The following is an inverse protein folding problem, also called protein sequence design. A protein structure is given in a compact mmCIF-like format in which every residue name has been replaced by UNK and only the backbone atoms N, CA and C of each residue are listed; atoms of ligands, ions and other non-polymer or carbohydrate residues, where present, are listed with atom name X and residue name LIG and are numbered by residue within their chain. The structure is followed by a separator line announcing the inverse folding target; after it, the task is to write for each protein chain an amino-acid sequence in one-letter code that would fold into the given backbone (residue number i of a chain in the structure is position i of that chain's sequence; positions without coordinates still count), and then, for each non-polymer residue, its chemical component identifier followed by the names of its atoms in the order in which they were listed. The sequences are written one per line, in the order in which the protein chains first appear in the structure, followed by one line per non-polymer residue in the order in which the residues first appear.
data_IF_164919076068
#
_entry.id   IF_164919076068
#
_cell.length_a   1.000
_cell.length_b   1.000
_cell.length_c   1.000
_cell.angle_alpha   90.00
_cell.angle_beta   90.00
_cell.angle_gamma   90.00
#
_symmetry.space_group_name_H-M   'P 1'
#
loop_
_entity.id
_entity.type
_entity.pdbx_description
1 polymer ?
#
# COMPACT_ATOMS: atom_id res chain seq x y z
N UNK A 1 -4.44 -41.56 29.11
CA UNK A 1 -2.86 -40.78 30.33
C UNK A 1 -1.28 -41.37 29.51
N UNK A 2 -0.87 -40.36 28.59
CA UNK A 2 0.13 -41.13 28.23
C UNK A 2 1.61 -40.80 29.82
N UNK A 3 2.24 -41.94 30.18
CA UNK A 3 2.69 -42.07 30.99
C UNK A 3 4.49 -41.93 30.62
N UNK A 4 4.70 -40.49 31.07
CA UNK A 4 6.33 -40.16 30.83
C UNK A 4 7.29 -41.00 31.20
N UNK A 5 7.88 -41.59 30.81
CA UNK A 5 9.15 -42.75 31.77
C UNK A 5 10.01 -41.66 32.51
N UNK A 6 10.05 -41.76 33.73
CA UNK A 6 10.89 -40.86 34.13
C UNK A 6 12.62 -40.97 33.90
N UNK A 7 12.79 -41.28 33.20
CA UNK A 7 14.39 -41.47 32.66
C UNK A 7 14.75 -40.36 31.38
N UNK A 8 13.59 -39.56 31.04
CA UNK A 8 14.56 -38.58 29.92
C UNK A 8 14.24 -39.13 28.59
N UNK A 9 13.80 -40.54 28.38
CA UNK A 9 13.74 -40.76 26.86
C UNK A 9 11.93 -40.58 26.07
N UNK A 10 12.22 -39.25 25.88
CA UNK A 10 11.17 -38.59 25.49
C UNK A 10 10.19 -39.53 24.28
N UNK A 11 9.09 -39.85 24.36
CA UNK A 11 8.37 -40.62 22.75
C UNK A 11 8.77 -39.13 22.48
N UNK A 12 9.11 -39.98 20.82
CA UNK A 12 9.25 -38.85 19.62
C UNK A 12 7.79 -39.61 18.96
N UNK A 13 6.32 -38.44 19.36
CA UNK A 13 5.12 -38.51 18.42
C UNK A 13 5.68 -38.06 16.59
N UNK A 14 5.78 -39.31 15.77
CA UNK A 14 6.03 -39.22 14.32
C UNK A 14 4.98 -38.93 13.89
N UNK A 15 3.98 -38.88 14.45
CA UNK A 15 2.12 -38.87 13.65
C UNK A 15 1.10 -39.20 14.56
N UNK A 16 0.12 -38.36 13.77
CA UNK A 16 -1.35 -38.30 14.21
C UNK A 16 -1.87 -38.78 13.65
N UNK A 17 -2.59 -39.74 13.27
CA UNK A 17 -3.78 -40.04 12.36
C UNK A 17 -5.15 -39.84 13.03
N UNK A 18 -6.04 -38.84 12.29
CA UNK A 18 -7.22 -38.57 12.26
C UNK A 18 -7.79 -39.63 11.18
N UNK A 19 -8.73 -40.12 11.42
CA UNK A 19 -9.15 -41.57 10.36
C UNK A 19 -10.38 -40.89 10.60
N UNK A 20 -11.47 -40.51 9.89
CA UNK A 20 -12.52 -40.72 8.97
C UNK A 20 -12.55 -40.01 7.64
N UNK A 21 -11.01 -39.28 7.33
CA UNK A 21 -10.35 -39.05 6.45
C UNK A 21 -9.09 -39.08 6.04
N UNK A 22 -8.47 -39.93 6.39
CA UNK A 22 -6.96 -40.09 5.89
C UNK A 22 -5.87 -39.41 6.05
N UNK A 23 -5.80 -38.55 6.72
CA UNK A 23 -4.98 -37.26 6.96
C UNK A 23 -3.86 -37.36 8.15
N UNK A 24 -2.94 -37.29 8.15
CA UNK A 24 -1.92 -37.09 8.80
C UNK A 24 -1.82 -35.83 9.29
N UNK A 25 -1.61 -36.00 10.79
CA UNK A 25 -1.22 -34.60 11.55
C UNK A 25 -0.53 -34.24 11.94
N UNK A 26 0.73 -33.68 12.24
CA UNK A 26 1.67 -33.99 13.22
C UNK A 26 1.53 -33.28 14.70
N UNK A 27 1.93 -33.63 15.60
CA UNK A 27 1.42 -33.38 16.73
C UNK A 27 2.60 -33.01 17.89
N UNK A 28 2.17 -32.03 19.38
CA UNK A 28 3.36 -31.63 20.20
C UNK A 28 2.59 -32.02 21.12
N UNK A 29 3.29 -32.34 22.20
CA UNK A 29 3.20 -32.73 23.41
C UNK A 29 3.60 -31.32 24.26
N UNK A 30 2.82 -30.86 24.70
CA UNK A 30 3.14 -29.48 25.49
C UNK A 30 2.89 -29.86 26.95
N UNK A 31 2.43 -30.35 27.38
CA UNK A 31 2.76 -31.07 29.37
C UNK A 31 2.48 -32.36 28.77
N UNK A 32 2.86 -33.27 30.52
CA UNK A 32 2.45 -34.38 31.04
C UNK A 32 1.04 -34.74 30.45
N UNK A 33 1.08 -35.44 29.86
CA UNK A 33 -0.33 -36.08 29.38
C UNK A 33 -1.08 -35.51 28.34
N UNK A 34 -0.45 -34.08 28.02
CA UNK A 34 -1.43 -33.50 27.08
C UNK A 34 -0.79 -33.66 25.30
N UNK A 35 -1.70 -33.93 24.27
CA UNK A 35 -0.84 -33.38 22.95
C UNK A 35 -1.59 -32.65 22.38
N UNK A 36 -1.02 -31.66 22.10
CA UNK A 36 -2.22 -30.59 20.90
C UNK A 36 -1.75 -31.14 19.23
N UNK A 37 -2.64 -30.97 18.94
CA UNK A 37 -2.96 -31.24 17.55
C UNK A 37 -3.67 -30.47 16.57
N UNK A 38 -3.02 -30.27 15.45
CA UNK A 38 -3.94 -29.10 14.30
C UNK A 38 -4.95 -30.34 13.86
N UNK A 39 -6.28 -29.72 13.72
CA UNK A 39 -7.36 -30.41 12.89
C UNK A 39 -7.01 -30.26 11.82
N UNK A 40 -7.29 -31.54 11.27
CA UNK A 40 -6.68 -31.24 9.07
C UNK A 40 -7.84 -30.74 8.73
N UNK A 41 -7.82 -30.27 7.86
CA UNK A 41 -8.96 -29.41 6.80
C UNK A 41 -9.37 -30.76 6.23
N UNK A 42 -11.07 -30.69 6.51
CA UNK A 42 -12.09 -31.65 5.83
C UNK A 42 -12.64 -32.14 7.14
N UNK A 43 -12.26 -32.25 8.53
CA UNK A 43 -13.08 -32.43 9.66
C UNK A 43 -14.29 -32.02 9.98
N UNK A 44 -15.20 -33.34 10.08
CA UNK A 44 -16.73 -32.50 10.02
C UNK A 44 -16.52 -32.35 11.70
N UNK A 45 -17.28 -31.21 12.66
CA UNK A 45 -17.44 -31.31 13.76
C UNK A 45 -18.45 -32.24 13.77
N UNK A 46 -19.44 -32.61 13.13
CA UNK A 46 -20.89 -33.54 13.78
C UNK A 46 -20.48 -34.84 13.57
N UNK A 47 -19.58 -35.70 13.47
CA UNK A 47 -18.90 -36.97 13.98
C UNK A 47 -17.64 -36.78 14.51
N UNK A 48 -17.88 -38.00 15.51
CA UNK A 48 -16.67 -38.13 16.24
C UNK A 48 -15.31 -38.99 15.46
N UNK A 49 -14.22 -38.24 15.75
CA UNK A 49 -12.91 -38.91 14.59
C UNK A 49 -12.16 -39.93 16.36
N UNK A 50 -11.75 -41.10 14.84
CA UNK A 50 -11.00 -41.71 15.98
C UNK A 50 -9.25 -41.15 16.15
N UNK A 51 -8.81 -41.65 16.73
CA UNK A 51 -7.75 -40.81 17.17
C UNK A 51 -6.45 -41.79 17.23
N UNK A 52 -5.55 -41.58 16.12
CA UNK A 52 -4.24 -43.38 16.54
C UNK A 52 -2.77 -42.60 16.76
N UNK A 53 -2.38 -42.89 17.77
CA UNK A 53 -0.71 -42.65 17.51
C UNK A 53 -0.20 -43.35 16.30
N UNK A 54 0.71 -42.93 16.10
CA UNK A 54 1.95 -43.78 15.28
C UNK A 54 3.40 -43.34 16.09
N UNK A 55 3.62 -44.52 16.86
CA UNK A 55 5.30 -44.36 17.36
C UNK A 55 6.05 -45.25 16.94
N UNK A 56 7.06 -45.40 16.35
CA UNK A 56 8.23 -45.93 15.90
C UNK A 56 7.19 -47.03 14.51
N UNK A 57 6.29 -46.20 13.56
CA UNK A 57 5.74 -46.80 12.65
C UNK A 57 4.41 -47.85 13.37
N UNK A 58 4.31 -48.00 14.28
CA UNK A 58 3.22 -49.16 15.04
C UNK A 58 2.12 -47.89 15.63
N UNK A 59 0.66 -48.35 14.90
CA UNK A 59 -0.49 -47.66 14.98
C UNK A 59 -0.81 -48.10 16.08
N UNK A 60 -1.53 -47.33 17.12
CA UNK A 60 -2.11 -47.45 17.89
C UNK A 60 -3.36 -46.30 18.50
N UNK A 61 -4.28 -47.28 18.81
CA UNK A 61 -5.72 -46.58 18.80
C UNK A 61 -5.99 -45.89 19.67
N UNK A 62 -5.96 -44.68 20.20
CA UNK A 62 -6.21 -43.92 21.26
C UNK A 62 -7.86 -43.64 21.69
N UNK A 63 -8.62 -44.18 20.72
CA UNK A 63 -10.27 -44.27 20.77
C UNK A 63 -11.27 -42.64 20.34
N UNK A 64 -12.01 -43.02 20.44
CA UNK A 64 -13.25 -41.63 19.58
C UNK A 64 -13.34 -40.61 20.41
N UNK A 65 -12.52 -39.51 19.74
CA UNK A 65 -13.02 -38.32 20.24
C UNK A 65 -14.28 -37.93 20.77
N UNK A 66 -15.35 -37.20 21.64
CA UNK A 66 -16.18 -36.75 21.64
C UNK A 66 -16.51 -35.74 20.26
N UNK A 67 -17.72 -35.08 20.43
CA UNK A 67 -18.05 -33.83 19.51
C UNK A 67 -17.09 -32.74 19.85
N UNK A 68 -16.31 -32.72 18.79
CA UNK A 68 -15.85 -30.72 19.13
C UNK A 68 -16.27 -30.14 18.12
N UNK A 69 -15.75 -28.71 18.57
CA UNK A 69 -15.69 -27.42 17.24
C UNK A 69 -15.24 -28.02 16.40
N UNK A 70 -15.27 -27.87 15.52
CA UNK A 70 -13.90 -27.15 13.94
C UNK A 70 -13.94 -25.78 14.19
N UNK A 71 -13.40 -25.07 14.59
CA UNK A 71 -12.50 -23.84 14.29
C UNK A 71 -11.95 -23.44 13.07
N UNK A 72 -12.38 -22.80 12.32
CA UNK A 72 -11.94 -22.25 10.95
C UNK A 72 -10.35 -21.71 11.24
N UNK A 73 -9.26 -22.19 10.57
CA UNK A 73 -7.71 -21.54 11.02
C UNK A 73 -7.94 -19.96 10.80
N UNK A 74 -7.34 -19.30 12.08
CA UNK A 74 -7.15 -17.74 11.62
C UNK A 74 -6.67 -17.16 10.95
N UNK A 75 -7.17 -16.00 10.10
CA UNK A 75 -6.58 -15.74 8.86
C UNK A 75 -6.99 -14.09 8.69
N UNK A 76 -6.08 -12.81 8.77
CA UNK A 76 -6.49 -11.60 8.57
C UNK A 76 -6.38 -11.29 7.00
N UNK A 77 -7.45 -10.84 6.76
CA UNK A 77 -7.77 -10.63 5.35
C UNK A 77 -7.07 -8.94 4.58
N UNK A 78 -7.90 -8.06 5.89
CA UNK A 78 -7.27 -6.67 5.63
C UNK A 78 -7.59 -5.96 7.17
N UNK A 79 -7.13 -4.72 7.14
CA UNK A 79 -7.18 -3.76 8.32
C UNK A 79 -7.82 -2.44 7.76
N UNK A 80 -9.22 -2.43 8.50
CA UNK A 80 -10.02 -1.16 8.48
C UNK A 80 -9.48 0.01 9.11
N UNK A 81 -8.98 1.22 8.25
CA UNK A 81 -8.47 2.65 9.03
C UNK A 81 -8.74 3.43 8.21
N UNK A 82 -8.73 4.74 8.54
CA UNK A 82 -9.76 6.01 7.11
C UNK A 82 -8.35 6.39 6.67
N UNK A 83 -6.82 5.81 6.79
CA UNK A 83 -5.97 5.99 5.77
C UNK A 83 -5.50 4.91 5.28
N UNK A 84 -6.04 4.24 4.40
CA UNK A 84 -5.56 3.10 3.62
C UNK A 84 -5.03 3.82 1.95
N UNK A 85 -3.76 4.06 1.65
CA UNK A 85 -3.31 4.85 0.19
C UNK A 85 -2.71 3.51 -0.93
N UNK A 86 -2.50 3.63 -1.97
CA UNK A 86 -2.32 2.94 -2.66
C UNK A 86 -0.24 2.14 -2.60
N UNK A 87 0.21 2.98 -1.96
CA UNK A 87 1.66 2.77 -1.52
C UNK A 87 1.40 2.19 0.14
N UNK A 88 0.58 2.25 0.79
CA UNK A 88 0.69 1.22 2.40
C UNK A 88 -0.70 1.86 2.79
N UNK A 89 -0.60 1.02 4.18
CA UNK A 89 -1.85 1.11 5.13
C UNK A 89 -1.27 2.21 6.21
N UNK A 90 -1.91 3.44 6.67
CA UNK A 90 -1.29 3.98 7.81
C UNK A 90 -2.41 4.01 9.12
N UNK A 91 -1.60 4.36 9.71
CA UNK A 91 -2.50 4.31 11.49
C UNK A 91 -2.15 5.21 12.62
N UNK A 92 -2.91 5.85 13.55
CA UNK A 92 -2.42 6.71 14.21
C UNK A 92 -2.25 6.45 15.81
N UNK A 93 -1.69 6.72 16.52
CA UNK A 93 -1.92 6.09 17.67
C UNK A 93 -2.95 6.75 18.35
N UNK A 94 -3.57 5.99 19.11
CA UNK A 94 -4.91 6.09 19.85
C UNK A 94 -5.83 5.62 18.97
N UNK A 95 -6.17 5.49 17.94
CA UNK A 95 -7.09 5.22 16.79
C UNK A 95 -7.12 3.61 17.23
N UNK A 96 -8.59 3.28 16.99
CA UNK A 96 -9.20 2.33 16.78
C UNK A 96 -8.92 1.91 14.97
N UNK A 97 -8.65 0.88 15.43
CA UNK A 97 -8.50 0.18 14.17
C UNK A 97 -9.19 -1.59 13.84
N UNK A 98 -9.89 -2.35 12.83
CA UNK A 98 -10.40 -3.00 12.83
C UNK A 98 -9.74 -3.95 11.84
N UNK A 99 -9.13 -5.27 12.20
CA UNK A 99 -8.84 -6.49 11.14
C UNK A 99 -10.05 -7.40 10.93
N UNK A 100 -9.68 -7.44 9.77
CA UNK A 100 -11.02 -8.04 8.90
C UNK A 100 -10.34 -9.34 8.48
N UNK A 101 -11.05 -10.75 8.52
CA UNK A 101 -10.56 -11.96 8.59
C UNK A 101 -11.57 -13.30 8.51
N UNK A 102 -11.28 -13.92 9.15
CA UNK A 102 -12.12 -15.31 9.56
C UNK A 102 -11.35 -16.25 10.67
N UNK A 103 -12.05 -17.12 10.82
CA UNK A 103 -11.60 -18.08 12.24
C UNK A 103 -11.09 -17.15 13.50
N UNK A 104 -11.43 -15.74 13.88
CA UNK A 104 -11.23 -15.30 15.35
C UNK A 104 -11.75 -15.79 16.15
N UNK A 105 -13.07 -16.50 16.21
CA UNK A 105 -13.86 -16.91 17.46
C UNK A 105 -14.35 -15.31 18.28
N UNK A 106 -15.04 -15.63 19.15
CA UNK A 106 -16.17 -15.13 20.04
C UNK A 106 -15.27 -14.22 21.32
N UNK A 107 -14.44 -14.76 21.43
CA UNK A 107 -14.02 -15.05 23.18
C UNK A 107 -12.37 -13.71 22.89
N UNK A 108 -12.58 -12.47 23.45
CA UNK A 108 -11.57 -11.75 23.27
C UNK A 108 -10.54 -12.40 24.61
N UNK A 109 -10.60 -13.48 25.66
CA UNK A 109 -9.75 -13.72 26.34
C UNK A 109 -8.45 -14.67 25.56
N UNK A 110 -9.41 -15.27 24.61
CA UNK A 110 -8.53 -16.18 23.61
C UNK A 110 -7.74 -16.12 22.73
N UNK A 111 -7.26 -14.70 22.50
CA UNK A 111 -6.41 -13.71 21.80
C UNK A 111 -5.57 -13.35 22.45
N UNK A 112 -4.48 -13.43 22.03
CA UNK A 112 -3.30 -12.20 22.46
C UNK A 112 -2.80 -11.29 20.98
N UNK A 113 -3.11 -9.56 20.44
CA UNK A 113 -2.71 -9.19 20.14
C UNK A 113 -1.45 -7.94 20.48
N UNK A 114 -0.16 -8.21 19.81
CA UNK A 114 0.69 -7.82 19.96
C UNK A 114 1.58 -6.35 18.65
N UNK A 115 1.86 -5.53 18.53
CA UNK A 115 2.16 -4.47 17.65
C UNK A 115 4.05 -4.77 17.43
N UNK A 116 4.09 -4.92 16.52
CA UNK A 116 6.22 -4.97 16.86
C UNK A 116 6.44 -3.63 17.24
N UNK A 117 7.57 -4.21 17.74
CA UNK A 117 8.08 -2.84 18.30
C UNK A 117 7.79 -2.46 20.18
N UNK A 118 6.33 -3.19 20.52
CA UNK A 118 5.71 -2.81 21.50
C UNK A 118 5.35 -3.98 22.41
N UNK A 119 6.17 -3.97 23.73
CA UNK A 119 6.85 -5.04 24.41
C UNK A 119 5.47 -5.47 25.20
N UNK A 120 3.77 -4.87 25.29
CA UNK A 120 2.92 -5.54 26.10
C UNK A 120 1.78 -5.65 25.11
N UNK A 121 1.42 -6.72 24.92
CA UNK A 121 -0.33 -6.56 24.11
C UNK A 121 -0.87 -5.94 24.65
N UNK A 122 -1.89 -5.55 23.52
CA UNK A 122 -3.12 -4.64 23.05
C UNK A 122 -4.11 -5.23 23.91
N UNK A 123 -5.12 -4.48 24.33
CA UNK A 123 -6.67 -5.17 25.17
C UNK A 123 -7.41 -5.01 23.27
N UNK A 124 -7.94 -6.20 23.04
CA UNK A 124 -9.05 -7.07 22.80
C UNK A 124 -10.41 -5.79 22.62
N UNK A 125 -10.70 -4.68 22.07
CA UNK A 125 -12.28 -4.04 22.60
C UNK A 125 -13.65 -4.85 22.13
N UNK A 126 -13.05 -4.96 20.55
CA UNK A 126 -14.09 -6.24 20.42
C UNK A 126 -13.87 -7.81 19.00
N UNK A 127 -14.31 -8.34 19.40
CA UNK A 127 -14.19 -9.63 18.29
C UNK A 127 -15.33 -10.52 18.08
N UNK A 128 -15.40 -10.94 16.76
CA UNK A 128 -16.28 -11.20 15.87
C UNK A 128 -15.76 -12.50 14.94
N UNK A 129 -16.48 -13.27 14.87
CA UNK A 129 -15.59 -14.73 13.80
C UNK A 129 -14.86 -14.32 13.02
N UNK A 130 -14.67 -13.09 12.35
CA UNK A 130 -14.35 -12.16 11.01
C UNK A 130 -13.96 -10.95 11.48
N UNK A 131 -13.94 -10.36 13.01
CA UNK A 131 -13.08 -9.09 12.79
C UNK A 131 -13.04 -8.82 13.97
N UNK A 132 -11.42 -8.27 14.43
CA UNK A 132 -10.87 -8.03 15.76
C UNK A 132 -10.62 -6.40 15.72
N UNK A 133 -11.68 -5.55 16.60
CA UNK A 133 -11.24 -4.32 17.15
C UNK A 133 -9.79 -4.35 17.77
N UNK A 134 -9.54 -3.31 17.70
CA UNK A 134 -7.99 -2.75 18.72
C UNK A 134 -8.02 -1.35 18.78
N UNK A 135 -6.97 -0.73 20.27
CA UNK A 135 -6.54 0.78 19.95
C UNK A 135 -5.01 0.51 19.79
N UNK A 136 -4.61 0.92 17.89
CA UNK A 136 -3.21 1.57 18.18
C UNK A 136 -2.16 2.41 19.13
N UNK A 137 -1.48 1.23 19.58
CA UNK A 137 -0.26 1.81 21.00
C UNK A 137 -0.03 2.89 20.84
N UNK A 138 0.47 3.63 21.85
CA UNK A 138 1.80 4.91 21.79
C UNK A 138 3.06 4.62 21.73
N UNK A 139 3.62 4.94 20.83
CA UNK A 139 5.09 4.50 20.53
C UNK A 139 5.12 3.87 19.50
N UNK A 140 4.07 3.18 18.91
CA UNK A 140 3.87 2.25 17.60
C UNK A 140 4.66 2.60 16.09
N UNK A 141 5.68 2.45 15.37
CA UNK A 141 6.72 3.42 14.63
C UNK A 141 6.84 2.35 13.50
N UNK A 142 5.55 1.62 13.09
CA UNK A 142 5.40 1.11 12.02
C UNK A 142 5.78 -0.69 12.23
N UNK A 143 5.50 -1.49 11.45
CA UNK A 143 5.77 -2.80 11.76
C UNK A 143 4.48 -3.86 11.15
N UNK A 144 4.23 -5.25 11.70
CA UNK A 144 3.23 -5.76 11.92
C UNK A 144 2.47 -6.15 12.92
N UNK A 145 0.86 -6.57 12.63
CA UNK A 145 0.96 -6.66 14.34
C UNK A 145 0.44 -8.74 13.79
N UNK A 146 0.63 -9.01 15.47
CA UNK A 146 0.69 -10.49 15.57
C UNK A 146 -0.20 -11.00 16.25
N UNK A 147 -1.38 -12.21 16.30
CA UNK A 147 -2.28 -12.07 17.10
C UNK A 147 -2.11 -13.90 17.59
N UNK A 148 -1.70 -14.27 18.47
CA UNK A 148 -1.84 -15.32 18.92
C UNK A 148 -3.10 -15.94 19.76
N UNK A 149 -3.86 -16.85 19.13
CA UNK A 149 -5.21 -17.71 19.67
C UNK A 149 -4.87 -18.81 20.59
N UNK A 150 -5.31 -18.64 21.40
CA UNK A 150 -5.42 -19.87 22.33
C UNK A 150 -5.51 -21.17 21.16
N UNK A 151 -4.86 -22.57 21.85
CA UNK A 151 -4.97 -23.68 20.75
C UNK A 151 -4.55 -23.82 19.26
N UNK A 152 -4.20 -22.65 19.22
CA UNK A 152 -3.55 -22.30 17.56
C UNK A 152 -2.30 -22.37 17.77
N UNK A 153 -1.40 -22.92 16.98
CA UNK A 153 0.37 -23.39 17.36
C UNK A 153 1.21 -22.35 16.41
N UNK A 154 0.25 -21.54 15.44
CA UNK A 154 1.11 -20.83 14.35
C UNK A 154 0.25 -19.21 14.80
N UNK A 155 0.70 -18.11 14.87
CA UNK A 155 0.24 -16.59 14.72
C UNK A 155 0.50 -16.50 13.59
N UNK A 156 -0.91 -15.39 13.39
CA UNK A 156 -0.77 -14.85 12.39
C UNK A 156 -0.88 -13.47 12.79
N UNK A 157 -0.03 -13.00 11.52
CA UNK A 157 0.25 -11.41 10.96
C UNK A 157 -0.51 -10.93 10.12
N UNK A 158 -0.52 -9.39 10.33
CA UNK A 158 -1.14 -8.34 9.25
C UNK A 158 0.09 -8.25 8.17
N UNK A 159 -0.56 -7.10 7.16
CA UNK A 159 0.27 -6.90 6.62
C UNK A 159 1.11 -5.54 7.20
N UNK A 160 2.25 -5.45 6.58
CA UNK A 160 2.88 -4.02 7.48
C UNK A 160 1.94 -2.25 7.16
N UNK A 161 1.67 -2.08 8.68
CA UNK A 161 1.52 -0.81 9.01
C UNK A 161 2.47 0.12 9.29
N UNK A 162 2.10 1.27 8.32
CA UNK A 162 2.82 2.28 9.28
C UNK A 162 1.91 3.40 10.40
N UNK A 163 2.97 4.40 10.61
CA UNK A 163 2.37 5.22 11.61
C UNK A 163 2.28 6.70 10.70
N UNK A 164 0.89 7.37 10.89
CA UNK A 164 0.36 8.25 10.02
C UNK A 164 1.80 9.62 10.53
N UNK A 165 2.48 10.20 9.66
CA UNK A 165 3.43 11.10 9.82
C UNK A 165 2.72 12.18 10.45
N UNK A 166 3.57 12.78 11.51
CA UNK A 166 3.04 13.58 12.54
C UNK A 166 2.80 14.97 11.49
N UNK A 167 3.71 15.16 10.87
CA UNK A 167 3.47 16.59 9.48
C UNK A 167 2.46 16.69 8.63
N UNK A 168 1.97 15.29 8.59
CA UNK A 168 1.09 15.02 7.86
C UNK A 168 1.09 14.76 6.27
N UNK A 169 2.81 14.73 6.06
CA UNK A 169 3.34 14.17 4.70
C UNK A 169 2.88 12.88 4.51
N UNK A 170 2.07 12.74 3.42
CA UNK A 170 1.90 11.32 2.79
C UNK A 170 2.11 11.28 1.69
N UNK A 171 3.10 12.04 1.11
CA UNK A 171 3.48 11.93 -0.67
C UNK A 171 3.75 10.55 -1.28
N UNK A 172 4.71 10.04 -0.38
CA UNK A 172 5.52 8.54 -0.56
C UNK A 172 4.25 7.74 -0.85
N UNK A 173 3.12 7.59 0.39
CA UNK A 173 2.15 6.48 0.40
C UNK A 173 0.63 6.66 -0.36
N UNK A 174 1.06 7.90 -1.25
CA UNK A 174 0.06 8.92 -2.79
C UNK A 174 0.67 8.38 -3.46
N UNK A 175 1.80 8.66 -4.34
CA UNK A 175 2.16 9.36 -5.16
C UNK A 175 3.72 8.30 -5.11
N UNK A 176 4.09 8.19 -6.44
CA UNK A 176 5.44 7.30 -6.88
C UNK A 176 6.40 8.25 -7.46
N UNK A 177 7.52 8.32 -7.24
CA UNK A 177 8.58 9.50 -8.28
C UNK A 177 8.17 10.73 -8.19
N UNK A 178 7.97 11.38 -7.07
CA UNK A 178 7.28 12.78 -6.32
C UNK A 178 8.36 13.73 -6.62
N UNK A 179 9.53 13.20 -6.58
CA UNK A 179 10.58 14.40 -5.99
C UNK A 179 11.77 14.37 -6.98
N UNK A 180 12.58 14.99 -6.41
CA UNK A 180 14.06 14.89 -7.47
C UNK A 180 14.67 13.93 -6.03
N UNK A 181 15.33 12.94 -6.43
CA UNK A 181 16.34 12.78 -8.43
C UNK A 181 14.74 11.95 -8.88
N UNK A 182 14.18 12.14 -10.10
CA UNK A 182 13.06 11.40 -10.41
C UNK A 182 13.59 10.35 -11.36
N UNK A 183 13.14 9.21 -10.87
CA UNK A 183 13.49 8.01 -11.92
C UNK A 183 13.29 7.92 -13.25
N UNK A 184 13.73 7.37 -13.73
CA UNK A 184 13.40 7.19 -15.50
C UNK A 184 12.87 5.73 -16.54
N UNK A 185 12.61 5.82 -17.32
CA UNK A 185 12.05 4.58 -17.98
C UNK A 185 13.48 4.67 -19.00
N UNK A 186 13.95 3.67 -19.16
CA UNK A 186 14.91 3.23 -20.35
C UNK A 186 13.99 1.77 -21.35
N UNK A 187 13.44 2.81 -22.36
CA UNK A 187 12.44 1.87 -23.04
C UNK A 187 13.30 1.83 -24.08
N UNK A 188 13.65 0.57 -24.66
CA UNK A 188 14.58 -0.07 -26.00
C UNK A 188 15.69 0.74 -26.12
N UNK A 189 16.87 0.52 -25.16
CA UNK A 189 18.15 0.85 -25.22
C UNK A 189 18.46 1.89 -24.69
N UNK A 190 19.01 2.60 -25.01
CA UNK A 190 19.51 3.90 -24.68
C UNK A 190 18.72 4.90 -25.54
N UNK A 191 17.91 4.67 -26.04
CA UNK A 191 16.68 5.39 -26.50
C UNK A 191 15.44 6.01 -25.36
N UNK A 192 15.36 6.11 -24.01
CA UNK A 192 14.50 6.43 -23.66
C UNK A 192 14.80 7.78 -23.47
N UNK A 193 16.00 8.45 -23.74
CA UNK A 193 16.72 9.83 -23.65
C UNK A 193 16.26 10.37 -25.26
N UNK A 194 15.45 11.36 -25.39
CA UNK A 194 15.10 12.25 -26.24
C UNK A 194 16.24 13.40 -26.65
N UNK A 195 17.00 13.35 -27.96
CA UNK A 195 18.39 14.55 -28.36
C UNK A 195 19.47 14.05 -27.41
N UNK A 196 20.43 13.42 -27.47
CA UNK A 196 21.06 13.45 -27.03
C UNK A 196 21.31 13.12 -25.66
N UNK A 197 20.59 12.63 -24.44
CA UNK A 197 20.62 12.09 -23.27
C UNK A 197 20.19 13.44 -22.21
N UNK A 198 19.40 14.14 -23.17
CA UNK A 198 19.35 15.29 -22.21
C UNK A 198 17.68 15.26 -22.07
N UNK A 199 16.88 14.22 -22.07
CA UNK A 199 15.42 14.46 -22.08
C UNK A 199 14.59 12.57 -21.95
N UNK A 200 14.06 12.16 -20.92
CA UNK A 200 13.79 10.96 -20.31
C UNK A 200 11.81 11.14 -20.45
N UNK A 201 11.32 9.76 -20.22
CA UNK A 201 9.90 9.74 -19.45
C UNK A 201 10.40 9.49 -17.82
N UNK A 202 9.38 10.08 -17.37
CA UNK A 202 9.91 9.72 -15.86
C UNK A 202 8.74 8.40 -15.55
N UNK A 203 9.50 7.89 -14.54
CA UNK A 203 8.93 6.21 -14.38
C UNK A 203 7.60 6.62 -13.31
N UNK A 204 6.49 6.13 -13.96
CA UNK A 204 5.08 6.17 -13.07
C UNK A 204 4.73 7.41 -13.22
N UNK A 205 5.18 8.05 -13.95
CA UNK A 205 4.08 9.14 -14.52
C UNK A 205 3.79 9.07 -16.13
N UNK A 206 1.99 9.19 -16.30
CA UNK A 206 1.55 9.30 -17.71
C UNK A 206 1.70 10.59 -18.06
N UNK A 207 2.36 10.65 -19.68
CA UNK A 207 2.10 11.82 -20.26
C UNK A 207 1.19 12.05 -21.51
N UNK A 208 0.33 12.89 -21.70
CA UNK A 208 -0.40 12.81 -22.84
C UNK A 208 0.35 14.05 -23.65
N UNK A 209 -0.97 13.97 -24.76
CA UNK A 209 -0.26 15.53 -25.62
C UNK A 209 1.02 15.81 -26.08
N UNK A 210 2.37 15.12 -25.73
CA UNK A 210 2.97 15.26 -26.29
C UNK A 210 3.44 14.51 -27.12
N UNK A 211 3.98 15.50 -28.32
CA UNK A 211 4.77 14.92 -29.36
C UNK A 211 5.89 14.29 -28.81
N UNK A 212 6.53 13.81 -27.89
CA UNK A 212 7.61 12.95 -28.03
C UNK A 212 7.70 11.75 -29.04
N UNK A 213 7.53 12.48 -30.31
CA UNK A 213 7.44 11.50 -31.46
C UNK A 213 9.18 11.42 -31.74
N UNK A 214 9.44 10.56 -31.52
CA UNK A 214 11.46 10.09 -32.37
C UNK A 214 11.97 11.46 -33.22
N UNK A 215 12.87 12.24 -33.11
CA UNK A 215 14.22 12.56 -33.55
C UNK A 215 13.39 13.96 -34.27
N UNK A 216 12.59 14.89 -34.11
CA UNK A 216 12.23 15.94 -35.43
C UNK A 216 12.06 17.15 -33.65
N UNK A 217 12.28 18.03 -33.53
CA UNK A 217 12.41 19.27 -33.10
C UNK A 217 11.03 20.00 -32.55
N UNK A 218 9.92 19.15 -32.48
CA UNK A 218 8.77 19.59 -32.35
C UNK A 218 8.36 19.59 -30.89
N UNK A 219 7.81 20.54 -30.41
CA UNK A 219 7.80 21.14 -29.10
C UNK A 219 7.10 19.90 -28.32
N UNK A 220 7.91 19.63 -27.33
CA UNK A 220 7.72 18.48 -26.64
C UNK A 220 6.74 18.72 -25.35
N UNK A 221 6.08 18.19 -24.73
CA UNK A 221 5.53 18.33 -23.49
C UNK A 221 6.83 17.40 -22.69
N UNK A 222 7.96 17.40 -22.76
CA UNK A 222 8.84 16.70 -22.62
C UNK A 222 8.95 16.68 -20.94
N UNK A 223 8.72 15.23 -20.36
CA UNK A 223 9.13 15.25 -19.11
C UNK A 223 10.85 15.12 -18.98
N UNK A 224 11.66 15.93 -18.83
CA UNK A 224 12.69 16.83 -19.04
C UNK A 224 13.05 16.22 -17.76
N UNK A 225 13.44 15.32 -18.11
CA UNK A 225 15.17 14.61 -17.18
C UNK A 225 16.30 15.42 -17.88
N UNK A 226 16.43 17.00 -17.58
CA UNK A 226 17.89 17.09 -17.76
C UNK A 226 19.03 16.53 -17.66
N UNK A 227 19.48 15.51 -17.90
CA UNK A 227 20.65 14.84 -17.93
C UNK A 227 21.41 15.40 -18.60
N UNK A 228 22.25 17.26 -18.49
CA UNK A 228 23.48 17.10 -19.01
C UNK A 228 24.40 16.39 -18.55
N UNK A 229 24.70 15.65 -17.54
CA UNK A 229 25.11 15.32 -16.77
C UNK A 229 25.39 13.86 -16.32
N UNK A 230 23.88 13.29 -16.82
CA UNK A 230 24.24 11.72 -16.24
C UNK A 230 23.40 11.45 -14.92
N UNK A 231 22.81 12.16 -14.24
CA UNK A 231 23.01 11.66 -12.60
C UNK A 231 21.98 11.85 -12.39
N UNK A 232 20.72 13.01 -13.00
CA UNK A 232 19.28 13.06 -13.02
C UNK A 232 19.15 14.40 -12.05
N UNK A 233 20.17 15.08 -11.00
CA UNK A 233 20.19 15.69 -10.03
C UNK A 233 19.33 16.95 -10.33
N UNK A 234 19.15 17.63 -11.15
CA UNK A 234 18.46 18.10 -11.71
C UNK A 234 17.20 18.55 -12.33
N UNK A 235 16.80 17.05 -12.59
CA UNK A 235 15.92 17.09 -13.47
C UNK A 235 14.57 16.74 -12.55
N UNK A 236 13.66 17.43 -12.95
CA UNK A 236 11.98 17.96 -13.39
C UNK A 236 11.33 17.44 -14.19
N UNK A 237 10.14 17.58 -13.81
CA UNK A 237 8.86 17.15 -14.55
C UNK A 237 8.68 18.41 -15.47
N UNK A 238 8.89 18.47 -16.74
CA UNK A 238 8.44 19.70 -17.97
C UNK A 238 7.07 19.46 -18.47
N UNK A 239 6.63 20.71 -18.70
CA UNK A 239 6.01 21.27 -20.00
C UNK A 239 6.16 22.08 -20.85
N UNK A 240 7.28 21.94 -21.74
CA UNK A 240 8.14 23.31 -22.59
C UNK A 240 7.72 23.13 -23.86
N UNK A 241 7.77 24.20 -24.74
CA UNK A 241 7.98 24.20 -26.18
C UNK A 241 9.65 24.31 -26.49
N UNK A 242 9.71 24.09 -27.67
CA UNK A 242 11.04 24.08 -27.99
C UNK A 242 11.35 25.17 -28.93
N UNK A 243 12.30 25.49 -29.22
CA UNK A 243 13.07 26.91 -30.63
C UNK A 243 12.25 26.86 -31.99
N UNK A 244 12.24 25.55 -32.28
CA UNK A 244 11.60 25.14 -33.76
C UNK A 244 10.18 25.14 -33.60
N UNK A 245 9.38 25.77 -32.54
CA UNK A 245 8.03 25.35 -32.40
C UNK A 245 7.09 26.49 -33.71
N UNK A 246 6.65 25.45 -33.96
CA UNK A 246 5.54 26.66 -35.00
C UNK A 246 4.12 26.40 -35.03
N UNK A 247 3.41 25.18 -33.85
CA UNK A 247 1.86 25.48 -33.65
C UNK A 247 1.80 25.45 -32.12
N UNK A 248 1.02 26.00 -31.75
CA UNK A 248 0.26 25.80 -30.41
C UNK A 248 -0.09 24.50 -29.96
N UNK A 249 0.21 23.92 -28.53
CA UNK A 249 0.76 22.55 -27.65
C UNK A 249 -0.89 23.04 -26.82
N UNK A 250 -1.72 21.92 -27.68
CA UNK A 250 -2.67 22.14 -26.41
C UNK A 250 -3.25 21.14 -25.47
N UNK A 251 -3.29 20.98 -24.15
CA UNK A 251 -3.69 20.17 -23.27
C UNK A 251 -2.39 18.93 -23.10
N UNK A 252 -1.13 19.53 -23.10
CA UNK A 252 0.03 18.50 -22.48
C UNK A 252 -0.51 18.76 -21.10
N UNK A 253 0.11 17.12 -20.88
CA UNK A 253 -0.90 16.64 -19.77
C UNK A 253 0.24 15.47 -18.53
N UNK A 254 0.74 15.98 -18.01
CA UNK A 254 1.50 15.39 -16.66
C UNK A 254 1.25 14.54 -15.50
N UNK A 255 0.46 13.81 -15.31
CA UNK A 255 0.06 13.41 -14.18
C UNK A 255 0.37 11.38 -13.28
N UNK A 256 0.01 11.48 -12.08
CA UNK A 256 -0.10 9.86 -11.65
C UNK A 256 -1.95 9.99 -11.39
N UNK A 257 -1.95 8.65 -11.77
CA UNK A 257 -3.15 7.92 -11.21
C UNK A 257 -2.96 7.82 -9.21
N UNK A 258 -3.83 7.78 -8.68
CA UNK A 258 -3.83 7.25 -7.29
C UNK A 258 -5.27 7.29 -6.60
N UNK A 259 -5.23 7.27 -5.24
CA UNK A 259 -6.63 7.13 -4.42
C UNK A 259 -6.55 7.96 -3.52
N UNK A 260 -7.54 8.60 -3.16
CA UNK A 260 -7.63 9.71 -2.15
C UNK A 260 -9.11 8.95 -1.00
N UNK A 261 -8.33 9.34 -0.10
CA UNK A 261 -9.69 9.25 1.36
C UNK A 261 -10.21 9.80 2.06
N UNK A 262 -11.40 9.88 2.17
CA UNK A 262 -12.42 11.55 2.98
C UNK A 262 -11.29 12.01 3.61
N UNK A 263 -11.26 13.37 3.51
CA UNK A 263 -10.43 14.21 4.22
C UNK A 263 -9.67 15.45 3.51
N UNK A 264 -9.45 16.34 3.80
CA UNK A 264 -8.99 17.90 3.69
C UNK A 264 -6.76 17.41 3.68
N UNK A 265 -7.33 17.70 2.39
CA UNK A 265 -5.51 17.81 1.62
C UNK A 265 -5.16 19.29 1.04
N UNK A 266 -3.87 19.01 1.25
CA UNK A 266 -3.08 20.31 0.46
C UNK A 266 -1.92 19.60 0.01
N UNK A 267 -2.06 19.84 -1.56
CA UNK A 267 -0.94 19.73 -2.47
C UNK A 267 0.43 20.52 -3.23
N UNK A 268 1.48 20.53 -2.86
CA UNK A 268 2.40 21.54 -3.12
C UNK A 268 2.82 21.25 -4.35
N UNK A 269 3.21 21.64 -5.34
CA UNK A 269 4.13 21.89 -6.71
C UNK A 269 5.40 22.48 -6.35
N UNK A 270 6.57 22.64 -6.61
CA UNK A 270 7.30 23.53 -6.29
C UNK A 270 8.01 23.67 -7.90
N UNK A 271 7.56 24.58 -8.82
CA UNK A 271 7.81 25.24 -10.09
C UNK A 271 9.43 25.76 -9.85
N UNK A 272 10.48 25.35 -10.41
CA UNK A 272 11.86 25.30 -10.21
C UNK A 272 12.39 26.33 -11.71
N UNK A 273 11.87 26.00 -12.53
CA UNK A 273 12.18 26.67 -13.88
C UNK A 273 10.49 27.15 -14.67
N UNK A 274 10.17 28.80 -15.05
CA UNK A 274 8.96 28.91 -15.49
C UNK A 274 9.19 30.09 -17.06
N UNK A 275 8.50 29.80 -18.00
CA UNK A 275 8.41 30.83 -18.86
C UNK A 275 7.30 31.00 -19.37
N UNK A 276 6.23 32.15 -18.72
CA UNK A 276 4.72 32.23 -18.84
C UNK A 276 4.73 33.06 -20.32
N UNK A 277 5.57 32.82 -21.22
CA UNK A 277 4.96 33.07 -22.76
C UNK A 277 4.30 32.39 -23.69
N UNK A 278 2.97 33.18 -24.01
CA UNK A 278 2.10 31.81 -24.44
C UNK A 278 1.20 30.78 -23.33
N UNK A 279 1.60 30.53 -21.93
CA UNK A 279 1.62 29.19 -21.08
C UNK A 279 0.18 29.80 -20.52
N UNK A 280 -0.26 28.56 -20.56
CA UNK A 280 -1.25 28.91 -19.48
C UNK A 280 -1.69 27.10 -19.13
N UNK A 281 -1.40 26.61 -17.71
CA UNK A 281 -1.58 25.80 -17.09
C UNK A 281 -1.20 25.94 -15.47
N UNK A 282 -2.01 24.31 -15.04
CA UNK A 282 -2.27 24.09 -13.82
C UNK A 282 -1.65 23.26 -13.37
N UNK A 283 -1.78 23.34 -11.52
CA UNK A 283 -1.60 21.63 -11.14
C UNK A 283 -3.32 22.04 -10.53
N UNK A 284 -3.65 20.43 -10.58
CA UNK A 284 -4.41 20.56 -10.57
C UNK A 284 -4.73 18.40 -10.38
N UNK A 285 -5.68 18.54 -9.37
CA UNK A 285 -6.37 16.93 -9.04
C UNK A 285 -7.86 16.91 -9.83
N UNK A 286 -8.18 15.92 -10.51
CA UNK A 286 -9.51 15.59 -11.40
C UNK A 286 -9.98 14.01 -10.79
N UNK A 287 -10.81 13.92 -10.38
CA UNK A 287 -11.45 12.94 -9.78
C UNK A 287 -11.76 11.76 -11.57
N UNK A 288 -11.43 10.51 -10.78
CA UNK A 288 -11.49 9.27 -12.21
C UNK A 288 -9.51 9.13 -12.59
N UNK A 289 -9.65 8.51 -13.96
CA UNK A 289 -8.25 8.10 -14.12
C UNK A 289 -7.02 8.93 -14.90
N UNK A 290 -8.38 9.95 -15.27
CA UNK A 290 -7.62 11.26 -16.61
C UNK A 290 -7.46 12.43 -16.38
N UNK A 291 -6.55 13.40 -16.53
CA UNK A 291 -6.37 14.37 -16.59
C UNK A 291 -7.28 15.40 -17.11
N UNK A 292 -8.13 16.51 -17.14
CA UNK A 292 -8.91 17.31 -17.52
C UNK A 292 -8.12 18.33 -18.61
N UNK A 293 -8.91 18.45 -19.96
CA UNK A 293 -7.94 19.55 -20.55
C UNK A 293 -7.79 20.63 -19.73
N UNK A 294 -7.26 21.83 -20.34
CA UNK A 294 -6.28 22.91 -19.47
C UNK A 294 -7.73 24.27 -19.85
N UNK A 295 -8.53 23.73 -20.27
CA UNK A 295 -9.59 24.29 -20.71
C UNK A 295 -10.68 24.27 -19.44
N UNK A 296 -10.76 23.03 -19.37
CA UNK A 296 -11.61 22.71 -18.45
C UNK A 296 -11.25 22.35 -16.81
N UNK A 297 -10.16 22.72 -16.85
CA UNK A 297 -9.53 22.48 -15.18
C UNK A 297 -10.37 22.94 -14.52
N UNK A 298 -10.45 24.60 -14.45
CA UNK A 298 -11.27 25.47 -14.10
C UNK A 298 -12.71 25.17 -13.27
N UNK A 299 -13.54 24.12 -14.16
CA UNK A 299 -14.91 23.56 -14.35
C UNK A 299 -15.02 22.09 -13.63
N UNK A 300 -13.90 21.48 -14.19
CA UNK A 300 -13.92 19.40 -14.19
C UNK A 300 -13.07 19.35 -13.14
N UNK A 301 -12.29 20.06 -12.66
CA UNK A 301 -10.97 19.53 -11.39
C UNK A 301 -11.77 19.03 -10.26
N UNK A 302 -11.28 18.88 -9.51
CA UNK A 302 -11.95 18.34 -8.04
C UNK A 302 -11.27 19.71 -7.35
N UNK A 303 -9.71 20.07 -7.37
CA UNK A 303 -9.08 21.56 -7.42
C UNK A 303 -8.09 21.22 -7.97
N UNK A 304 -7.71 22.25 -8.28
CA UNK A 304 -6.71 23.65 -9.01
C UNK A 304 -6.05 24.48 -8.65
N UNK A 305 -4.43 24.59 -8.83
CA UNK A 305 -4.22 26.15 -8.75
C UNK A 305 -3.37 26.74 -10.46
N UNK A 306 -3.50 27.77 -10.38
CA UNK A 306 -2.65 28.37 -11.76
C UNK A 306 -1.88 28.28 -11.45
N UNK A 307 -0.66 27.75 -12.26
CA UNK A 307 1.06 28.41 -12.49
C UNK A 307 1.19 29.57 -13.12
N UNK A 308 1.84 30.38 -12.51
CA UNK A 308 2.05 32.23 -13.23
C UNK A 308 3.17 32.52 -12.66
N UNK A 309 4.84 31.73 -12.39
CA UNK A 309 5.55 31.71 -12.12
C UNK A 309 6.62 30.59 -11.26
N UNK A 310 7.77 30.57 -10.64
CA UNK A 310 8.48 29.93 -10.31
C UNK A 310 7.77 30.10 -8.53
N UNK A 311 8.28 29.29 -7.57
CA UNK A 311 7.74 29.04 -6.63
C UNK A 311 6.90 27.53 -5.80
N UNK A 312 6.54 27.51 -5.20
CA UNK A 312 4.97 26.89 -4.65
C UNK A 312 3.74 26.89 -5.45
N UNK A 313 3.25 26.04 -5.88
CA UNK A 313 1.62 25.97 -6.43
C UNK A 313 1.01 25.27 -5.39
N UNK A 314 0.33 25.93 -4.54
CA UNK A 314 -0.55 25.28 -3.57
C UNK A 314 -1.83 25.04 -3.97
N UNK A 315 -2.72 23.98 -3.88
CA UNK A 315 -3.75 23.19 -3.95
C UNK A 315 -4.61 22.58 -3.12
N UNK A 316 -5.61 23.10 -2.35
CA UNK A 316 -6.27 22.70 -1.45
C UNK A 316 -7.42 21.87 -2.00
N UNK A 317 -7.57 20.83 -1.14
CA UNK A 317 -8.11 19.89 -1.42
C UNK A 317 -9.13 19.29 -0.45
N UNK A 318 -10.42 18.87 -0.87
CA UNK A 318 -11.75 18.09 -0.50
C UNK A 318 -12.10 17.12 -0.74
N UNK A 319 -12.10 15.79 -0.10
CA UNK A 319 -12.41 14.95 -0.68
C UNK A 319 -13.58 14.02 0.39
N UNK A 320 -14.69 13.74 -0.12
CA UNK A 320 -16.24 14.00 0.68
C UNK A 320 -16.07 12.53 0.83
N UNK A 321 -15.53 11.42 -0.19
CA UNK A 321 -15.60 9.91 -0.33
C UNK A 321 -14.29 9.23 -0.60
N UNK A 322 -14.44 8.70 -0.56
CA UNK A 322 -13.13 7.75 -1.02
C UNK A 322 -13.33 7.88 -2.50
N UNK A 323 -12.29 8.22 -3.26
CA UNK A 323 -12.10 8.98 -4.29
C UNK A 323 -11.02 8.13 -4.56
N UNK A 324 -11.06 7.71 -6.36
CA UNK A 324 -10.01 7.56 -7.56
C UNK A 324 -9.59 9.16 -8.19
N UNK A 325 -8.17 9.20 -8.01
CA UNK A 325 -7.78 10.48 -8.73
C UNK A 325 -6.75 10.77 -9.74
N UNK A 326 -6.55 11.82 -9.91
CA UNK A 326 -5.48 11.75 -10.96
C UNK A 326 -4.59 13.03 -10.18
N UNK A 327 -3.52 13.39 -9.75
CA UNK A 327 -2.46 14.42 -9.42
C UNK A 327 -1.45 14.48 -10.28
N UNK A 328 -1.57 16.05 -11.14
CA UNK A 328 -0.40 16.42 -11.63
C UNK A 328 -0.27 17.43 -11.83
N UNK A 329 -0.05 18.01 -13.31
CA UNK A 329 -0.34 19.20 -14.13
C UNK A 329 -0.60 19.14 -15.50
N UNK A 330 -1.33 20.38 -16.09
CA UNK A 330 -1.70 20.49 -17.26
C UNK A 330 -1.45 21.79 -17.97
N UNK A 331 -0.99 21.86 -19.35
CA UNK A 331 -1.02 23.47 -19.94
C UNK A 331 -1.54 22.77 -21.18
N UNK A 332 -1.94 24.40 -21.76
CA UNK A 332 -1.66 25.27 -23.38
C UNK A 332 -0.85 26.03 -23.85
N UNK A 333 0.55 25.60 -24.59
CA UNK A 333 1.60 26.45 -24.85
C UNK A 333 1.39 27.00 -26.10
N UNK A 334 0.74 28.52 -26.47
CA UNK A 334 0.83 29.22 -27.85
C UNK A 334 2.01 29.58 -28.37
N UNK A 335 3.09 29.89 -27.80
CA UNK A 335 4.50 30.24 -28.64
C UNK A 335 5.44 29.20 -28.01
N UNK A 336 6.91 30.10 -28.73
CA UNK A 336 7.91 29.01 -28.93
C UNK A 336 8.62 29.21 -26.62
N UNK A 337 9.15 28.93 -26.59
CA UNK A 337 10.08 28.62 -25.37
C UNK A 337 8.80 28.88 -24.42
N UNK A 338 7.94 28.81 -23.95
CA UNK A 338 6.97 28.92 -23.05
C UNK A 338 7.20 27.72 -22.43
N UNK A 339 7.45 28.01 -20.91
CA UNK A 339 7.48 26.48 -20.24
C UNK A 339 7.08 26.57 -18.36
N UNK A 340 6.58 25.25 -17.76
CA UNK A 340 6.76 25.31 -16.51
C UNK A 340 7.63 23.93 -16.21
N UNK A 341 8.54 23.85 -15.12
CA UNK A 341 9.48 22.54 -14.76
C UNK A 341 8.98 22.26 -13.01
N UNK A 342 8.72 21.28 -12.31
CA UNK A 342 8.47 21.14 -11.26
C UNK A 342 9.63 19.93 -11.10
N UNK A 343 10.12 20.14 -9.68
CA UNK A 343 11.05 19.32 -9.25
C UNK A 343 10.23 18.74 -7.85
N UNK A 344 9.23 18.91 -7.12
CA UNK A 344 8.96 18.43 -5.96
C UNK A 344 7.40 18.56 -6.08
N UNK A 345 6.73 17.24 -5.91
CA UNK A 345 5.13 17.13 -5.28
C UNK A 345 5.14 16.84 -3.96
N UNK A 346 4.04 17.58 -3.05
CA UNK A 346 4.42 17.48 -1.50
C UNK A 346 2.71 17.29 -1.85
N UNK A 347 2.31 15.98 -0.92
CA UNK A 347 1.01 15.90 -0.41
C UNK A 347 0.68 15.94 1.01
N UNK A 348 -0.23 16.75 1.77
CA UNK A 348 -0.19 16.75 3.08
C UNK A 348 -1.51 16.56 3.41
N UNK A 349 -1.90 15.51 4.11
CA UNK A 349 -3.34 15.15 4.77
C UNK A 349 -3.36 16.74 5.88
N UNK A 350 -4.54 17.29 5.51
CA UNK A 350 -4.87 18.23 6.82
C UNK A 350 -5.72 18.29 7.76
N UNK A 351 -6.59 17.26 7.40
CA UNK A 351 -7.79 17.11 8.44
C UNK A 351 -8.64 15.90 7.99
N UNK A 352 -9.18 15.04 8.73
CA UNK A 352 -10.02 14.01 8.16
C UNK A 352 -10.99 13.94 8.77
#
# INVERSE_FOLDING_TARGET
DFVYDDYGTGFKVDNILVTNLSNLSTGKVTKKGNIVVNVPKGVSSEAPVKIKLIIQGKEIEMGESGTFEVWETPEITSVETPYIYPNGTLVKAGQEITFTGKGFGTDKNSVTVTFEGISVPVTVKEITTTSITVTVPQGFNGGKVTMVFEGIAQPVESDMLQPLPVDGDISQYVLMNYEQPFEYVKEGGDKGFHKKGEWAKAAYWIVQNSNLTAGEGGAAVDLAFKTKYGDGSDAGLALQTDWGFDNPKNDGKVYQTSHLQKGKYKLTAHVYEYDGRGFTGYVAVCKGNEMANTSDIPSKSLANASISGTGDVVVDISVEEPTDVVIGFVCTITVKQGRAKIDNFKLELVEQ
#
